data_IF_350043958572
#
_entry.id   IF_350043958572
#
_cell.length_a   1.000
_cell.length_b   1.000
_cell.length_c   1.000
_cell.angle_alpha   90.00
_cell.angle_beta   90.00
_cell.angle_gamma   90.00
#
_symmetry.space_group_name_H-M   'P 1'
#
loop_
_entity.id
_entity.type
_entity.pdbx_description
1 polymer ?
#
# COMPACT_ATOMS: atom_id res chain seq x y z
N UNK A 1 20.12 -6.48 -2.87
CA UNK A 1 19.69 -7.99 -2.74
C UNK A 1 17.86 -7.99 -2.73
N UNK A 2 17.73 -8.88 -3.31
CA UNK A 2 16.18 -9.20 -4.37
C UNK A 2 15.29 -8.60 -2.90
N UNK A 3 13.73 -7.82 -3.24
CA UNK A 3 12.80 -7.78 -2.42
C UNK A 3 12.27 -9.71 -2.18
N UNK A 4 11.85 -9.57 -1.11
CA UNK A 4 11.03 -11.03 -0.78
C UNK A 4 9.62 -10.76 -1.03
N UNK A 5 9.18 -10.94 -2.32
CA UNK A 5 7.71 -11.00 -2.94
C UNK A 5 7.46 -11.90 -2.34
N UNK A 6 5.71 -11.70 -1.47
CA UNK A 6 5.39 -12.73 -1.34
C UNK A 6 3.62 -13.05 -2.24
N UNK A 7 3.99 -14.59 -2.61
CA UNK A 7 2.67 -14.78 -3.94
C UNK A 7 1.24 -13.91 -2.74
N UNK A 8 0.60 -13.41 -3.69
CA UNK A 8 -0.66 -13.32 -3.34
C UNK A 8 -1.84 -14.62 -3.61
N UNK A 9 -2.44 -14.39 -2.77
CA UNK A 9 -3.37 -15.20 -3.14
C UNK A 9 -4.15 -15.70 -4.21
N UNK A 10 -3.92 -17.19 -4.72
CA UNK A 10 -4.51 -17.01 -6.01
C UNK A 10 -5.83 -17.06 -6.43
N UNK A 11 -7.43 -16.87 -5.78
CA UNK A 11 -8.08 -16.48 -5.95
C UNK A 11 -7.93 -14.42 -6.15
N UNK A 12 -7.38 -14.16 -5.19
CA UNK A 12 -7.24 -12.59 -5.88
C UNK A 12 -6.29 -12.34 -7.03
N UNK A 13 -5.53 -12.76 -7.23
CA UNK A 13 -4.91 -12.65 -8.57
C UNK A 13 -5.74 -13.50 -10.15
N UNK A 14 -6.46 -14.16 -9.46
CA UNK A 14 -7.18 -14.75 -10.66
C UNK A 14 -8.96 -13.67 -10.84
N UNK A 15 -8.78 -12.91 -9.75
CA UNK A 15 -10.34 -11.90 -9.99
C UNK A 15 -9.51 -10.73 -10.89
N UNK A 16 -8.26 -10.38 -10.84
CA UNK A 16 -7.32 -9.90 -11.20
C UNK A 16 -7.24 -9.69 -12.86
N UNK A 17 -6.82 -10.52 -12.92
CA UNK A 17 -6.29 -10.79 -13.94
C UNK A 17 -8.03 -11.21 -14.97
N UNK A 18 -8.50 -11.77 -14.68
CA UNK A 18 -10.00 -11.99 -15.31
C UNK A 18 -11.05 -10.09 -15.48
N UNK A 19 -10.46 -9.64 -14.43
CA UNK A 19 -11.00 -8.29 -14.82
C UNK A 19 -10.43 -7.35 -15.58
N UNK A 20 -8.78 -7.93 -16.41
CA UNK A 20 -7.68 -6.74 -16.77
C UNK A 20 -8.25 -7.57 -17.80
N UNK A 21 -8.60 -9.05 -18.73
CA UNK A 21 -9.15 -9.46 -19.58
C UNK A 21 -10.06 -8.89 -19.89
N UNK A 22 -11.23 -8.21 -19.30
CA UNK A 22 -12.54 -7.73 -19.67
C UNK A 22 -12.39 -6.82 -20.20
N UNK A 23 -12.29 -6.58 -21.89
CA UNK A 23 -12.92 -5.27 -22.49
C UNK A 23 -13.83 -4.41 -21.62
N UNK A 24 -14.61 -4.81 -20.78
CA UNK A 24 -15.87 -4.04 -20.39
C UNK A 24 -15.33 -3.30 -19.28
N UNK A 25 -14.56 -3.84 -18.56
CA UNK A 25 -13.83 -3.83 -16.96
C UNK A 25 -13.12 -2.53 -17.27
N UNK A 26 -12.29 -2.64 -17.74
CA UNK A 26 -11.16 -1.96 -18.52
C UNK A 26 -11.67 -0.92 -19.45
N UNK A 27 -12.73 -0.65 -20.07
CA UNK A 27 -13.42 0.55 -21.00
C UNK A 27 -14.21 1.05 -19.91
N UNK A 28 -14.64 0.98 -18.54
CA UNK A 28 -15.46 1.29 -17.67
C UNK A 28 -14.68 2.15 -16.12
N UNK A 29 -13.34 1.34 -16.32
CA UNK A 29 -12.14 1.88 -15.16
C UNK A 29 -12.22 3.93 -15.65
N UNK A 30 -11.64 4.26 -14.41
CA UNK A 30 -11.33 5.73 -14.65
C UNK A 30 -10.39 6.31 -14.23
N UNK A 31 -9.42 5.19 -15.68
CA UNK A 31 -7.84 4.60 -15.88
C UNK A 31 -7.32 5.25 -17.19
N UNK A 32 -7.72 6.18 -17.71
CA UNK A 32 -6.82 6.91 -19.33
C UNK A 32 -5.74 5.88 -19.88
N UNK A 33 -4.88 6.11 -18.36
CA UNK A 33 -3.52 5.21 -18.94
C UNK A 33 -3.83 3.95 -19.51
N UNK A 34 -4.69 2.98 -18.62
CA UNK A 34 -5.06 1.70 -19.09
C UNK A 34 -5.51 1.37 -20.02
N UNK A 35 -6.22 2.40 -20.68
CA UNK A 35 -7.46 2.25 -21.66
C UNK A 35 -6.31 2.63 -22.99
N UNK A 36 -5.38 3.69 -23.06
CA UNK A 36 -4.43 3.70 -23.86
C UNK A 36 -3.33 2.96 -24.13
N UNK A 37 -3.15 2.38 -22.79
CA UNK A 37 -1.71 1.33 -23.11
C UNK A 37 -1.37 0.82 -24.57
N UNK A 38 -0.47 1.07 -25.12
CA UNK A 38 0.00 -0.13 -25.91
C UNK A 38 0.15 -1.66 -25.79
N UNK A 39 0.01 -2.87 -26.22
CA UNK A 39 0.46 -4.00 -25.61
C UNK A 39 -0.49 -5.05 -25.33
N UNK A 40 0.33 -6.45 -24.78
CA UNK A 40 -0.48 -6.87 -23.71
C UNK A 40 0.19 -6.26 -22.05
N UNK A 41 -1.36 -6.36 -20.93
CA UNK A 41 -1.22 -5.73 -19.60
C UNK A 41 -0.40 -6.87 -19.10
N UNK A 42 0.25 -6.79 -18.12
CA UNK A 42 0.14 -8.22 -17.08
C UNK A 42 -0.02 -7.31 -15.70
N UNK A 43 -0.36 -8.35 -14.62
CA UNK A 43 -0.05 -8.07 -13.21
C UNK A 43 0.92 -8.39 -12.90
N UNK A 44 1.60 -7.73 -12.23
CA UNK A 44 2.99 -7.83 -10.94
C UNK A 44 3.31 -7.25 -10.50
N UNK A 45 4.29 -7.33 -9.51
CA UNK A 45 4.56 -7.04 -8.12
C UNK A 45 3.16 -7.24 -7.55
N UNK A 46 2.91 -7.99 -6.93
CA UNK A 46 1.81 -8.46 -5.61
C UNK A 46 2.57 -7.55 -4.39
N UNK A 47 1.60 -7.08 -3.66
CA UNK A 47 1.66 -6.09 -3.00
C UNK A 47 0.74 -6.36 -1.70
N UNK A 48 0.81 -7.14 -0.44
CA UNK A 48 -0.44 -7.12 0.73
C UNK A 48 -0.65 -5.18 0.54
N UNK A 49 -2.10 -4.98 0.79
CA UNK A 49 -2.24 -3.56 1.65
C UNK A 49 -2.53 -3.55 2.69
N UNK A 50 -2.07 -3.11 3.44
CA UNK A 50 -2.18 -3.14 4.99
C UNK A 50 -2.72 -1.53 5.07
N UNK A 51 -3.99 -0.86 6.14
CA UNK A 51 -4.60 0.20 6.59
C UNK A 51 -3.81 0.47 8.22
N UNK A 52 -3.62 1.45 8.35
CA UNK A 52 -3.35 1.88 9.94
C UNK A 52 -4.50 2.18 10.24
N UNK A 53 -4.56 1.75 11.64
CA UNK A 53 -6.15 1.42 12.14
C UNK A 53 -6.00 3.17 13.33
N UNK A 54 -7.23 3.37 12.87
CA UNK A 54 -7.05 5.23 13.94
C UNK A 54 -6.88 4.55 15.30
N UNK A 55 -6.13 5.20 15.70
CA UNK A 55 -5.54 5.58 17.10
C UNK A 55 -7.03 6.04 18.06
N UNK A 56 -7.51 4.97 18.62
CA UNK A 56 -8.73 5.29 19.70
C UNK A 56 -7.61 5.70 21.66
N UNK A 57 -8.09 7.00 21.67
CA UNK A 57 -7.26 6.55 22.99
C UNK A 57 -8.44 6.29 24.25
N UNK A 58 -7.88 4.64 24.55
CA UNK A 58 -8.92 4.46 25.97
C UNK A 58 -7.60 4.57 27.14
N UNK A 59 -8.47 5.20 27.73
CA UNK A 59 -8.13 5.30 29.38
C UNK A 59 -6.47 5.88 29.39
N UNK A 60 -6.50 7.00 28.73
CA UNK A 60 -5.60 8.30 28.94
C UNK A 60 -3.95 7.62 28.47
N UNK A 61 -3.97 6.34 28.11
CA UNK A 61 -2.51 6.33 27.03
C UNK A 61 -2.85 5.84 26.06
N UNK A 62 -1.84 6.25 24.58
CA UNK A 62 -2.00 5.92 23.60
C UNK A 62 -1.63 4.78 23.46
N UNK A 63 -2.63 3.86 23.23
CA UNK A 63 -2.42 2.39 22.46
C UNK A 63 -1.28 2.64 20.82
N UNK A 64 -0.43 1.62 21.04
CA UNK A 64 0.52 1.45 20.07
C UNK A 64 -0.67 1.21 18.72
N UNK A 65 0.19 2.26 17.21
CA UNK A 65 -0.71 2.08 16.15
C UNK A 65 -1.03 0.26 15.82
N UNK A 66 -1.91 0.13 15.09
CA UNK A 66 -2.39 -1.26 14.72
C UNK A 66 -2.67 -1.18 13.33
N UNK A 67 -2.29 -2.18 12.50
CA UNK A 67 -2.74 -2.36 10.98
C UNK A 67 -2.98 -3.72 10.74
N UNK A 68 -4.17 -3.49 9.52
CA UNK A 68 -5.00 -4.68 9.29
C UNK A 68 -4.64 -4.68 7.74
N UNK A 69 -4.66 -6.16 7.14
CA UNK A 69 -4.54 -6.17 5.99
C UNK A 69 -6.19 -5.91 5.31
N UNK A 70 -5.72 -4.81 4.06
CA UNK A 70 -6.87 -4.75 3.61
C UNK A 70 -7.48 -5.20 2.17
N UNK A 71 -6.20 -5.87 1.42
CA UNK A 71 -6.24 -5.99 0.43
C UNK A 71 -4.96 -6.66 -0.38
N UNK A 72 -5.22 -6.53 -1.96
CA UNK A 72 -3.85 -6.66 -2.60
C UNK A 72 -3.95 -5.90 -3.82
N UNK A 73 -2.80 -5.41 -3.96
CA UNK A 73 -2.52 -4.41 -4.87
C UNK A 73 -1.72 -4.60 -5.82
N UNK A 74 -1.85 -4.98 -7.19
CA UNK A 74 -1.05 -5.17 -8.42
C UNK A 74 -0.67 -4.19 -9.42
N UNK A 75 1.00 -3.98 -9.65
CA UNK A 75 0.80 -2.92 -10.60
C UNK A 75 0.23 -3.55 -12.09
N UNK A 76 0.23 -2.78 -12.45
CA UNK A 76 -0.74 -3.62 -14.16
C UNK A 76 0.33 -2.55 -15.14
N UNK A 77 1.30 -3.50 -15.45
CA UNK A 77 2.28 -3.21 -16.64
C UNK A 77 2.64 -3.58 -17.80
N UNK A 78 2.95 -2.53 -18.81
CA UNK A 78 2.82 -2.21 -19.64
C UNK A 78 4.18 -2.73 -20.24
N UNK A 79 4.52 -2.46 -21.70
CA UNK A 79 5.75 -2.60 -22.58
C UNK A 79 7.10 -2.54 -21.44
N UNK A 80 6.99 -0.95 -20.41
CA UNK A 80 8.34 -0.51 -20.07
C UNK A 80 8.26 -0.35 -18.28
N UNK A 81 6.98 -0.10 -17.96
CA UNK A 81 6.57 0.60 -17.13
C UNK A 81 5.19 0.39 -16.78
N UNK A 82 4.82 0.49 -15.22
CA UNK A 82 3.33 0.42 -14.62
C UNK A 82 2.86 1.54 -15.46
N UNK A 83 1.41 0.94 -16.09
CA UNK A 83 0.35 2.25 -16.24
C UNK A 83 -0.52 2.07 -15.18
N UNK A 84 -0.79 1.56 -14.81
CA UNK A 84 -2.23 1.29 -13.45
C UNK A 84 -1.61 0.60 -12.29
N UNK A 85 -2.63 0.27 -11.15
CA UNK A 85 -2.66 -0.17 -10.44
C UNK A 85 -4.07 -1.16 -10.44
N UNK A 86 -4.01 -2.47 -9.71
CA UNK A 86 -4.92 -3.24 -10.06
C UNK A 86 -5.16 -3.31 -8.46
N UNK A 87 -6.49 -3.75 -7.44
CA UNK A 87 -6.74 -4.30 -6.48
C UNK A 87 -7.67 -5.13 -6.05
N UNK A 88 -7.12 -6.21 -5.58
CA UNK A 88 -8.32 -7.23 -4.83
C UNK A 88 -8.72 -7.09 -3.30
N UNK A 89 -9.99 -7.09 -3.17
CA UNK A 89 -10.71 -7.08 -1.26
C UNK A 89 -10.76 -8.35 -0.75
N UNK A 90 -10.53 -8.81 0.13
CA UNK A 90 -11.83 -10.04 0.64
C UNK A 90 -12.73 -9.22 1.71
N UNK A 91 -13.67 -10.38 0.59
CA UNK A 91 -15.14 -10.06 0.61
C UNK A 91 -16.29 -11.14 1.24
N UNK A 92 -16.83 -11.14 1.72
CA UNK A 92 -17.65 -12.31 2.96
C UNK A 92 -17.08 -13.64 2.04
N UNK A 93 -17.92 -13.57 0.53
CA UNK A 93 -17.92 -14.26 -0.47
C UNK A 93 -16.20 -14.95 -0.77
N UNK A 94 -15.09 -14.33 -0.39
CA UNK A 94 -13.96 -14.53 -0.88
C UNK A 94 -13.41 -13.34 -1.15
N UNK A 95 -12.08 -13.73 -2.46
CA UNK A 95 -11.34 -12.50 -2.92
C UNK A 95 -12.40 -11.85 -4.09
N UNK A 96 -12.32 -10.88 -4.47
CA UNK A 96 -12.84 -10.20 -5.45
C UNK A 96 -12.10 -9.18 -5.76
N UNK A 97 -11.60 -8.91 -7.53
CA UNK A 97 -11.17 -7.28 -7.96
C UNK A 97 -11.98 -6.32 -7.59
N UNK A 98 -11.88 -5.18 -6.83
CA UNK A 98 -12.27 -4.36 -6.74
C UNK A 98 -12.35 -3.40 -7.68
N UNK A 99 -11.15 -2.55 -8.05
CA UNK A 99 -10.90 -1.40 -9.16
C UNK A 99 -9.43 -1.57 -9.81
N UNK A 100 -9.63 -0.74 -10.71
CA UNK A 100 -8.30 -0.63 -11.27
C UNK A 100 -7.89 1.26 -10.84
N UNK A 101 -6.65 1.66 -10.34
CA UNK A 101 -6.42 3.00 -9.79
C UNK A 101 -5.43 3.52 -11.07
N UNK A 102 -5.17 4.92 -10.88
CA UNK A 102 -3.90 5.51 -11.99
C UNK A 102 -3.40 6.48 -11.29
N UNK A 103 -2.42 7.41 -11.51
CA UNK A 103 -1.51 8.73 -10.56
C UNK A 103 -0.77 8.03 -10.51
N UNK A 104 -0.14 9.44 -9.55
CA UNK A 104 1.34 9.39 -9.03
C UNK A 104 1.79 8.13 -8.42
N UNK A 105 0.59 7.93 -7.63
CA UNK A 105 1.44 6.60 -6.79
C UNK A 105 1.52 5.42 -7.32
N UNK A 106 1.14 5.34 -8.69
CA UNK A 106 1.69 3.84 -9.53
C UNK A 106 2.88 4.43 -9.64
N UNK A 107 3.10 5.04 -10.60
CA UNK A 107 5.16 5.32 -10.77
C UNK A 107 5.91 5.63 -9.49
N UNK A 108 5.10 6.10 -8.84
CA UNK A 108 5.72 6.21 -7.25
C UNK A 108 6.72 5.45 -6.72
N UNK A 109 5.29 3.82 -6.39
CA UNK A 109 5.27 2.46 -5.72
C UNK A 109 7.03 1.91 -7.06
N UNK A 110 6.40 1.72 -8.02
CA UNK A 110 7.26 1.48 -9.13
C UNK A 110 8.71 1.77 -8.98
N UNK A 111 8.86 2.79 -8.74
CA UNK A 111 10.65 3.99 -8.47
C UNK A 111 10.93 3.20 -6.97
N UNK A 112 9.79 3.18 -6.22
CA UNK A 112 9.98 2.85 -4.41
C UNK A 112 10.39 1.28 -4.67
N UNK A 113 10.16 0.86 -5.49
CA UNK A 113 10.44 -1.11 -5.47
C UNK A 113 11.77 -0.97 -5.86
N UNK A 114 11.99 -0.45 -7.10
CA UNK A 114 13.36 -0.31 -7.64
C UNK A 114 14.64 -0.23 -7.30
N UNK A 115 14.29 1.12 -6.04
CA UNK A 115 15.13 1.57 -5.16
C UNK A 115 15.20 0.85 -3.66
N UNK A 116 14.52 0.14 -3.81
CA UNK A 116 14.20 -0.84 -2.35
C UNK A 116 15.20 -2.43 -2.81
N UNK A 117 15.10 -2.73 -4.12
CA UNK A 117 16.12 -3.65 -4.11
C UNK A 117 17.47 -3.73 -4.16
N UNK A 118 17.88 -2.42 -4.71
CA UNK A 118 19.47 -1.72 -4.20
C UNK A 118 19.86 -1.58 -3.11
N UNK A 119 18.63 -2.08 -2.25
CA UNK A 119 19.23 -2.16 -0.27
C UNK A 119 20.37 -3.04 -0.33
N UNK A 120 21.20 -2.99 0.83
CA UNK A 120 22.19 -4.36 1.35
C UNK A 120 21.58 -5.45 1.66
N UNK A 121 20.24 -5.04 2.58
CA UNK A 121 19.21 -6.05 3.06
C UNK A 121 18.43 -6.69 2.71
N UNK A 122 17.73 -7.71 3.17
CA UNK A 122 16.37 -8.49 2.23
C UNK A 122 15.01 -7.62 3.21
N UNK A 123 14.42 -7.30 2.19
CA UNK A 123 12.95 -7.54 2.87
C UNK A 123 11.85 -7.33 1.96
N UNK A 124 10.58 -7.92 2.56
CA UNK A 124 9.49 -8.11 2.23
C UNK A 124 8.42 -7.11 1.84
N UNK A 125 8.60 -6.68 0.95
CA UNK A 125 7.40 -5.53 0.62
C UNK A 125 6.00 -5.71 1.01
N UNK A 126 5.59 -4.54 1.34
CA UNK A 126 4.02 -4.37 1.77
C UNK A 126 3.78 -2.62 1.54
N UNK A 127 2.61 -2.61 1.25
CA UNK A 127 1.90 -1.36 1.19
C UNK A 127 1.51 -0.57 2.55
N UNK A 128 1.47 0.50 3.19
CA UNK A 128 0.69 0.96 4.15
C UNK A 128 -0.07 1.62 3.82
N UNK A 129 -1.27 2.27 3.89
CA UNK A 129 -2.24 3.23 3.82
C UNK A 129 -2.69 3.65 4.67
N UNK A 130 -2.91 4.83 4.67
CA UNK A 130 -3.13 6.12 6.02
C UNK A 130 -4.01 6.73 5.03
N UNK A 131 -5.43 6.25 5.46
CA UNK A 131 -6.54 6.91 4.73
C UNK A 131 -6.58 8.58 5.34
N UNK A 132 -7.16 8.19 6.43
CA UNK A 132 -6.89 10.02 7.20
C UNK A 132 -5.98 11.21 6.67
N UNK A 133 -4.65 10.50 5.88
CA UNK A 133 -3.55 11.49 5.53
C UNK A 133 -3.95 11.70 3.89
N UNK A 134 -4.39 10.70 3.50
CA UNK A 134 -4.38 10.25 2.06
C UNK A 134 -3.05 9.73 1.64
N UNK A 135 -2.32 9.16 2.29
CA UNK A 135 -0.66 8.95 2.33
C UNK A 135 -0.97 7.13 1.96
N UNK A 136 0.15 7.01 1.01
CA UNK A 136 0.11 5.95 0.85
C UNK A 136 2.02 5.48 0.84
N UNK A 137 2.66 4.48 1.56
CA UNK A 137 3.81 4.00 1.88
C UNK A 137 4.32 2.40 1.55
N UNK A 138 5.02 2.80 0.92
CA UNK A 138 5.98 1.26 1.17
C UNK A 138 6.34 0.94 1.97
N UNK A 139 5.93 -0.11 2.70
CA UNK A 139 6.35 -0.33 3.90
C UNK A 139 7.78 -1.98 3.47
N UNK A 140 8.57 -1.92 3.91
CA UNK A 140 10.16 -2.65 3.80
C UNK A 140 9.95 -3.60 5.04
N UNK A 141 9.28 -4.54 5.45
CA UNK A 141 9.05 -5.34 6.66
C UNK A 141 10.48 -6.51 6.64
N UNK A 142 11.23 -6.39 7.81
CA UNK A 142 12.54 -6.81 7.69
C UNK A 142 12.46 -8.25 8.20
N UNK A 143 11.79 -8.71 8.49
CA UNK A 143 11.16 -10.44 8.41
C UNK A 143 10.67 -10.83 7.46
N UNK A 144 11.56 -11.24 6.44
CA UNK A 144 11.43 -11.58 4.67
C UNK A 144 10.08 -12.89 5.16
N UNK A 145 10.09 -14.03 6.30
CA UNK A 145 9.45 -15.11 6.47
C UNK A 145 7.89 -14.88 7.11
N UNK A 146 7.98 -13.76 7.69
CA UNK A 146 6.70 -13.50 8.53
C UNK A 146 5.06 -13.39 7.58
N UNK A 147 4.06 -14.18 8.01
CA UNK A 147 3.08 -13.90 7.36
C UNK A 147 2.67 -12.99 7.11
N UNK A 148 1.80 -12.85 5.55
CA UNK A 148 1.74 -11.11 4.71
C UNK A 148 0.67 -10.29 5.54
N UNK A 149 -0.45 -11.03 6.13
CA UNK A 149 -1.59 -10.84 6.60
C UNK A 149 -1.45 -10.43 8.30
N UNK A 150 -0.03 -10.65 8.93
CA UNK A 150 0.27 -10.60 10.23
C UNK A 150 0.91 -9.04 10.46
N UNK A 151 0.89 -8.84 11.50
CA UNK A 151 1.78 -7.71 12.09
C UNK A 151 2.11 -6.45 12.07
N UNK A 152 2.64 -5.30 12.73
CA UNK A 152 2.69 -4.44 12.57
C UNK A 152 3.91 -3.75 12.04
N UNK A 153 3.90 -2.42 11.87
CA UNK A 153 5.62 -2.04 10.94
C UNK A 153 6.63 -2.45 12.82
N UNK A 154 7.69 -2.59 12.20
CA UNK A 154 8.83 -3.07 13.35
C UNK A 154 9.11 -2.02 13.51
N UNK A 155 10.21 -1.91 15.11
CA UNK A 155 11.16 -0.87 14.49
C UNK A 155 12.36 -0.97 13.35
N UNK A 156 12.53 -2.33 12.88
CA UNK A 156 13.68 -2.47 12.51
C UNK A 156 13.13 -2.06 10.90
N UNK A 157 12.05 -2.10 10.79
CA UNK A 157 11.22 -2.13 9.14
C UNK A 157 11.90 -0.43 8.54
N UNK A 158 11.50 0.11 7.38
CA UNK A 158 11.22 0.79 7.04
C UNK A 158 10.85 1.61 6.34
N UNK A 159 10.13 2.59 6.23
CA UNK A 159 8.70 2.95 5.61
C UNK A 159 8.75 4.42 4.67
N UNK A 160 8.76 4.42 3.38
CA UNK A 160 8.92 4.76 2.15
C UNK A 160 7.90 5.52 1.84
N UNK A 161 7.64 6.63 2.57
CA UNK A 161 6.34 7.49 1.73
C UNK A 161 6.40 7.50 0.24
N UNK A 162 5.48 7.19 -0.40
CA UNK A 162 4.93 7.48 -1.65
C UNK A 162 4.54 8.95 -1.89
N UNK A 163 4.95 9.21 -3.60
CA UNK A 163 4.29 10.82 -3.76
C UNK A 163 3.63 10.58 -4.52
N UNK A 164 2.21 12.04 -4.62
CA UNK A 164 2.72 12.50 -3.50
C UNK A 164 2.68 12.28 -1.55
N UNK A 165 3.15 13.04 -0.85
CA UNK A 165 3.06 13.01 0.14
C UNK A 165 2.26 13.96 0.98
N UNK A 166 2.04 13.89 2.43
CA UNK A 166 1.21 14.92 3.12
C UNK A 166 2.54 16.17 3.32
N UNK A 167 2.10 17.45 3.55
CA UNK A 167 3.38 18.29 4.20
C UNK A 167 4.15 17.69 5.35
N UNK A 168 5.86 18.50 4.60
CA UNK A 168 6.40 18.04 5.94
C UNK A 168 6.84 16.37 5.97
N UNK A 169 6.39 15.72 5.55
CA UNK A 169 7.24 14.55 5.10
C UNK A 169 7.67 14.12 3.90
N UNK A 170 8.51 14.08 3.89
CA UNK A 170 9.76 13.50 2.01
C UNK A 170 9.26 12.49 1.59
N UNK A 171 8.67 12.97 0.39
CA UNK A 171 8.25 11.51 -0.47
C UNK A 171 9.51 10.71 -0.82
N UNK A 172 9.69 9.57 -0.82
CA UNK A 172 10.75 8.70 -1.67
C UNK A 172 11.89 8.36 -0.64
N UNK A 173 12.06 8.97 0.26
CA UNK A 173 13.15 8.55 1.33
C UNK A 173 12.47 7.61 2.22
N UNK A 174 13.39 6.39 2.64
CA UNK A 174 13.28 5.70 3.58
C UNK A 174 13.80 6.54 5.01
N UNK A 175 12.75 6.18 5.97
CA UNK A 175 12.77 6.64 7.14
C UNK A 175 12.31 5.21 8.16
N UNK A 176 12.71 5.13 9.37
CA UNK A 176 12.91 4.19 10.43
C UNK A 176 11.04 4.39 10.59
N UNK A 177 10.30 3.41 11.36
CA UNK A 177 9.15 2.77 11.47
C UNK A 177 9.40 4.10 12.95
N UNK A 178 10.52 3.76 13.96
CA UNK A 178 10.48 4.82 14.90
C UNK A 178 10.30 6.40 15.28
N UNK A 179 10.82 6.82 13.89
CA UNK A 179 10.65 8.15 13.10
C UNK A 179 9.57 8.75 12.58
N UNK A 180 9.18 8.01 11.48
CA UNK A 180 8.04 8.55 11.07
C UNK A 180 6.36 7.85 11.77
N UNK A 181 6.05 6.47 12.46
CA UNK A 181 4.94 6.54 12.61
C UNK A 181 4.56 7.17 13.69
N UNK A 182 5.38 7.64 14.60
CA UNK A 182 4.91 8.51 15.76
C UNK A 182 4.59 9.63 14.98
N UNK A 183 4.92 10.40 14.04
CA UNK A 183 4.65 11.35 13.69
C UNK A 183 2.96 11.29 12.73
N UNK A 184 2.89 10.46 11.89
CA UNK A 184 1.44 10.05 11.35
C UNK A 184 0.55 9.55 12.65
N UNK A 185 1.06 8.83 13.31
CA UNK A 185 0.33 8.99 14.61
C UNK A 185 -0.54 9.90 15.42
N UNK A 186 0.68 11.00 15.66
CA UNK A 186 -0.12 12.49 16.17
C UNK A 186 -0.67 13.26 15.22
N UNK A 187 -0.72 13.08 14.04
CA UNK A 187 -1.74 13.58 12.93
C UNK A 187 -3.11 13.25 12.68
N UNK A 188 -3.11 12.07 12.84
CA UNK A 188 -4.07 10.93 12.56
C UNK A 188 -5.16 10.66 14.00
N UNK A 189 -4.42 11.06 15.53
CA UNK A 189 -5.24 11.47 16.52
C UNK A 189 -5.71 12.38 17.02
N UNK A 190 -7.44 12.41 17.04
CA UNK A 190 -8.32 13.49 17.36
C UNK A 190 -7.62 14.39 17.79
N UNK A 191 -7.55 15.86 18.09
CA UNK A 191 -7.30 16.01 19.17
C UNK A 191 -8.22 16.54 20.22
N UNK A 192 -8.08 16.88 21.20
CA UNK A 192 -8.87 16.96 22.93
C UNK A 192 -10.07 17.72 22.26
N UNK A 193 -11.72 17.68 22.24
CA UNK A 193 -12.40 18.20 22.24
C UNK A 193 -12.01 19.50 23.21
N UNK A 194 -12.26 20.15 22.82
CA UNK A 194 -12.25 21.29 23.65
C UNK A 194 -13.59 21.48 24.74
N UNK A 195 -13.25 20.54 25.81
CA UNK A 195 -14.36 20.68 26.54
C UNK A 195 -15.73 21.87 26.70
N UNK A 196 -17.18 21.23 26.36
CA UNK A 196 -17.88 22.17 27.11
C UNK A 196 -17.75 22.29 28.21
N UNK A 197 -18.03 23.80 28.33
CA UNK A 197 -17.68 24.68 29.92
C UNK A 197 -19.21 23.78 30.19
N UNK A 198 -18.80 23.55 31.75
CA UNK A 198 -19.68 22.82 32.67
C UNK A 198 -20.97 24.10 33.06
#
# INVERSE_FOLDING_TARGET
>A
MPLHVSPAPAPALRSVLAALGSPTAVREARTPALRSAPGPLTAEHPLPLHVLDRVSPRGGRAAAPTTRLAGWRFLIVGEDHAVAAAEAMLTPDGWAFSHFCEGPYVASTENALRRAEALPAAYQPRLLSVPELYMLTLWLHRDTTAAVDAGNPEPTDLLVPLAPAPPGIAPNLPHRVSDLLPMLTLRITPGPLLGSPA
#
